data_IF_665860159555
#
_entry.id   IF_665860159555
#
_cell.length_a   1.000
_cell.length_b   1.000
_cell.length_c   1.000
_cell.angle_alpha   90.00
_cell.angle_beta   90.00
_cell.angle_gamma   90.00
#
_symmetry.space_group_name_H-M   'P 1'
#
loop_
_entity.id
_entity.type
_entity.pdbx_description
1 polymer ?
#
# COMPACT_ATOMS: atom_id res chain seq x y z
N UNK A 1 -41.48 42.20 -76.45
CA UNK A 1 -40.67 42.92 -76.17
C UNK A 1 -39.58 42.40 -75.39
N UNK A 2 -38.17 42.43 -74.96
CA UNK A 2 -36.72 42.65 -74.91
C UNK A 2 -36.05 40.98 -74.30
N UNK A 3 -35.48 40.32 -74.48
CA UNK A 3 -34.18 39.69 -73.72
C UNK A 3 -33.70 40.36 -72.62
N UNK A 4 -33.04 39.88 -71.48
CA UNK A 4 -32.15 39.20 -71.10
C UNK A 4 -31.42 37.63 -70.16
N UNK A 5 -31.13 36.96 -70.91
CA UNK A 5 -29.28 36.88 -70.34
C UNK A 5 -29.25 36.43 -68.91
N UNK A 6 -29.11 36.04 -68.58
CA UNK A 6 -27.41 35.55 -67.75
C UNK A 6 -27.13 34.22 -66.36
N UNK A 7 -26.25 33.97 -66.51
CA UNK A 7 -25.67 32.70 -66.16
C UNK A 7 -24.96 32.61 -64.66
N UNK A 8 -25.08 31.47 -64.23
CA UNK A 8 -23.97 30.94 -63.83
C UNK A 8 -23.95 31.09 -61.77
N UNK A 9 -24.16 30.34 -61.19
CA UNK A 9 -23.34 29.83 -59.81
C UNK A 9 -22.73 28.27 -59.50
N UNK A 10 -21.79 27.97 -59.47
CA UNK A 10 -21.20 26.90 -59.26
C UNK A 10 -21.14 27.36 -58.17
N UNK A 11 -21.20 26.74 -56.64
CA UNK A 11 -21.05 26.29 -55.18
C UNK A 11 -20.95 24.86 -54.57
N UNK A 12 -19.70 24.56 -54.97
CA UNK A 12 -19.48 22.83 -53.90
C UNK A 12 -19.80 23.36 -52.68
N UNK A 13 -20.83 22.58 -52.10
CA UNK A 13 -20.61 22.26 -50.61
C UNK A 13 -19.99 21.16 -50.23
N UNK A 14 -18.94 21.13 -49.64
CA UNK A 14 -17.84 20.41 -49.29
C UNK A 14 -19.02 19.46 -48.26
N UNK A 15 -19.15 18.17 -48.13
CA UNK A 15 -19.17 17.24 -47.44
C UNK A 15 -18.46 17.29 -46.36
N UNK A 16 -19.03 17.37 -44.79
CA UNK A 16 -17.98 17.34 -43.63
C UNK A 16 -18.64 15.86 -43.34
N UNK A 17 -17.15 14.56 -43.72
CA UNK A 17 -17.73 13.42 -43.22
C UNK A 17 -17.85 13.20 -41.88
N UNK A 18 -18.69 12.80 -40.89
CA UNK A 18 -18.86 12.51 -39.69
C UNK A 18 -18.37 10.84 -40.01
N UNK A 19 -17.38 11.03 -38.67
CA UNK A 19 -16.58 9.54 -38.36
C UNK A 19 -16.07 10.02 -36.97
N UNK A 20 -17.24 9.89 -35.57
CA UNK A 20 -16.57 9.10 -34.45
C UNK A 20 -16.55 7.53 -34.70
N UNK A 21 -15.53 7.29 -34.02
CA UNK A 21 -15.33 7.33 -32.45
C UNK A 21 -13.96 6.58 -32.34
N UNK A 22 -13.52 7.08 -30.88
CA UNK A 22 -12.62 6.10 -30.06
C UNK A 22 -12.19 6.75 -28.78
N UNK A 23 -13.01 6.60 -27.84
CA UNK A 23 -13.19 7.03 -26.53
C UNK A 23 -11.58 6.52 -26.19
N UNK A 24 -10.68 7.03 -25.86
CA UNK A 24 -9.27 6.77 -25.11
C UNK A 24 -9.83 6.55 -23.79
N UNK A 25 -9.25 5.06 -23.15
CA UNK A 25 -9.57 4.62 -22.40
C UNK A 25 -8.95 5.35 -21.35
N UNK A 26 -9.02 6.51 -20.41
CA UNK A 26 -8.11 6.88 -19.66
C UNK A 26 -7.84 5.57 -19.04
N UNK A 27 -6.45 5.50 -18.80
CA UNK A 27 -5.69 4.62 -18.32
C UNK A 27 -6.22 4.99 -16.58
N UNK A 28 -7.27 3.20 -16.33
CA UNK A 28 -7.43 3.04 -15.06
C UNK A 28 -6.17 3.43 -14.06
N UNK A 29 -5.64 4.33 -13.70
CA UNK A 29 -4.78 4.93 -12.35
C UNK A 29 -4.80 3.24 -11.19
N UNK A 30 -4.37 2.72 -11.90
CA UNK A 30 -3.41 1.59 -10.95
C UNK A 30 -3.03 1.46 -9.99
N UNK A 31 -3.36 1.79 -9.07
CA UNK A 31 -3.09 2.06 -7.27
C UNK A 31 -1.58 1.44 -7.41
N UNK A 32 -0.26 2.47 -7.77
CA UNK A 32 1.03 2.05 -8.06
C UNK A 32 1.29 1.67 -6.85
N UNK A 33 1.24 0.19 -6.15
CA UNK A 33 2.08 -0.30 -6.04
C UNK A 33 3.60 0.04 -6.08
N UNK A 34 4.02 -0.01 -5.09
CA UNK A 34 5.45 0.27 -4.82
C UNK A 34 6.59 -0.03 -6.20
N UNK A 35 7.80 0.49 -6.34
CA UNK A 35 8.22 -0.28 -7.28
C UNK A 35 9.51 -1.36 -6.84
N UNK A 36 9.54 -2.31 -7.34
CA UNK A 36 10.11 -3.48 -6.99
C UNK A 36 11.64 -2.77 -6.91
N UNK A 37 12.57 -3.40 -5.36
CA UNK A 37 13.96 -2.93 -4.99
C UNK A 37 13.75 -1.44 -4.25
N UNK A 38 12.47 -1.12 -4.48
CA UNK A 38 12.61 0.32 -3.13
C UNK A 38 12.60 -0.61 -1.84
N UNK A 39 12.82 0.19 -0.65
CA UNK A 39 12.67 -0.53 0.58
C UNK A 39 10.84 -0.92 0.67
N UNK A 40 11.00 -2.02 1.20
CA UNK A 40 9.53 -2.57 1.79
C UNK A 40 8.42 -2.38 0.34
N UNK A 41 8.91 -2.16 -0.93
CA UNK A 41 8.38 -2.02 -2.28
C UNK A 41 7.52 -3.59 -2.53
N UNK A 42 8.17 -4.71 -1.78
CA UNK A 42 7.83 -6.36 -1.98
C UNK A 42 7.01 -6.92 -0.57
N UNK A 43 5.78 -7.33 -1.16
CA UNK A 43 5.54 -8.23 0.13
C UNK A 43 6.95 -9.24 0.53
N UNK A 44 7.83 -9.80 -0.18
CA UNK A 44 8.95 -10.79 0.33
C UNK A 44 9.60 -10.15 1.25
N UNK A 45 10.05 -8.41 1.01
CA UNK A 45 10.78 -7.80 1.84
C UNK A 45 10.45 -8.32 3.46
N UNK A 46 8.97 -8.11 4.03
CA UNK A 46 8.31 -8.04 5.47
C UNK A 46 8.54 -9.84 5.39
N UNK A 47 7.88 -10.86 4.70
CA UNK A 47 7.69 -12.23 4.80
C UNK A 47 8.48 -13.21 4.78
N UNK A 48 9.36 -12.78 4.18
CA UNK A 48 10.17 -13.66 3.44
C UNK A 48 10.56 -14.39 1.65
N UNK A 49 11.16 -15.03 1.44
CA UNK A 49 11.60 -15.64 -0.32
C UNK A 49 11.50 -17.31 -0.13
N UNK A 50 11.74 -18.10 1.08
CA UNK A 50 12.07 -19.28 1.02
C UNK A 50 11.25 -19.72 2.03
N UNK A 51 10.80 -19.06 2.57
CA UNK A 51 9.86 -19.22 4.37
C UNK A 51 9.38 -18.02 4.68
N UNK A 52 8.32 -18.05 5.97
CA UNK A 52 8.06 -17.43 6.71
C UNK A 52 9.52 -16.40 7.70
N UNK A 53 9.85 -15.47 7.85
CA UNK A 53 11.12 -14.66 7.93
C UNK A 53 10.52 -14.81 9.89
N UNK A 54 11.30 -13.92 10.17
CA UNK A 54 11.53 -13.64 11.97
C UNK A 54 10.07 -12.35 12.31
N UNK A 55 9.82 -12.39 13.17
CA UNK A 55 8.84 -11.86 13.73
C UNK A 55 9.77 -10.59 13.96
N UNK A 56 8.74 -9.72 13.89
CA UNK A 56 8.94 -7.92 14.34
C UNK A 56 8.75 -7.87 15.73
N UNK A 57 8.86 -7.43 16.40
CA UNK A 57 8.99 -7.16 18.00
C UNK A 57 8.97 -5.97 18.21
N UNK A 58 8.10 -5.28 18.99
CA UNK A 58 8.46 -3.33 19.55
C UNK A 58 6.85 -3.68 20.29
N UNK A 59 6.64 -1.88 20.16
CA UNK A 59 5.91 -1.73 20.84
C UNK A 59 4.53 -0.85 20.42
N UNK A 60 3.51 -1.08 21.06
CA UNK A 60 2.49 -0.25 20.58
C UNK A 60 2.17 1.10 21.65
N UNK A 61 2.49 2.23 21.68
CA UNK A 61 2.40 3.55 22.52
C UNK A 61 1.18 4.45 21.80
N UNK A 62 0.47 4.00 23.06
CA UNK A 62 -0.70 5.50 23.65
C UNK A 62 0.13 6.24 24.73
N UNK A 63 -0.16 7.19 24.19
CA UNK A 63 0.15 8.64 24.94
C UNK A 63 1.26 7.97 26.23
N UNK A 64 2.35 7.38 26.03
CA UNK A 64 3.41 7.08 26.87
C UNK A 64 3.09 5.64 27.47
N UNK A 65 2.05 4.76 26.93
CA UNK A 65 1.73 3.89 27.64
C UNK A 65 1.88 2.72 26.67
N UNK A 66 2.95 2.01 26.79
CA UNK A 66 3.67 1.22 26.16
C UNK A 66 3.33 -0.31 26.13
N UNK A 67 2.73 -0.92 25.14
CA UNK A 67 2.03 -2.13 24.76
C UNK A 67 2.82 -3.26 24.24
N UNK A 68 3.58 -4.21 24.68
CA UNK A 68 4.01 -5.11 23.70
C UNK A 68 3.30 -5.56 22.27
N UNK A 69 3.71 -5.86 21.01
CA UNK A 69 3.34 -6.00 19.89
C UNK A 69 4.36 -6.40 19.29
N UNK A 70 3.73 -7.75 19.06
CA UNK A 70 4.75 -8.63 17.95
C UNK A 70 3.91 -8.97 16.42
N UNK A 71 4.57 -9.23 15.66
CA UNK A 71 4.22 -9.28 14.29
C UNK A 71 4.99 -10.58 13.40
N UNK A 72 4.26 -11.74 13.19
CA UNK A 72 4.89 -13.14 12.92
C UNK A 72 4.56 -13.46 11.76
N UNK A 73 5.05 -13.27 10.62
CA UNK A 73 4.47 -13.70 9.17
C UNK A 73 4.73 -15.49 9.30
N UNK A 74 3.12 -15.78 9.10
CA UNK A 74 2.73 -17.20 9.17
C UNK A 74 3.13 -17.56 7.83
N UNK A 75 2.83 -17.02 6.97
CA UNK A 75 3.13 -17.88 5.56
C UNK A 75 4.21 -16.80 4.48
N UNK A 76 4.52 -17.22 3.05
CA UNK A 76 5.35 -16.18 2.14
C UNK A 76 4.27 -16.06 1.75
N UNK A 77 2.68 -15.99 1.55
CA UNK A 77 1.69 -15.34 0.89
C UNK A 77 1.27 -13.93 1.15
N UNK A 78 1.57 -14.06 2.56
CA UNK A 78 1.58 -12.42 3.39
C UNK A 78 0.18 -12.65 4.51
N UNK A 79 0.23 -13.77 4.81
CA UNK A 79 -0.25 -13.72 6.41
C UNK A 79 0.53 -13.20 7.47
N UNK A 80 -0.10 -12.43 7.89
CA UNK A 80 0.71 -11.67 9.06
C UNK A 80 -0.10 -12.28 10.44
N UNK A 81 0.45 -12.66 11.37
CA UNK A 81 -0.07 -12.98 12.73
C UNK A 81 -0.15 -11.67 13.73
N UNK A 82 -0.27 -10.82 13.90
CA UNK A 82 -0.27 -9.50 14.94
C UNK A 82 -0.65 -9.80 16.27
N UNK A 83 -0.01 -10.21 17.56
CA UNK A 83 -0.53 -10.08 18.77
C UNK A 83 0.09 -9.21 20.03
N UNK A 84 -0.66 -9.02 21.09
CA UNK A 84 -0.45 -8.07 22.03
C UNK A 84 -0.46 -8.64 23.27
N UNK A 85 0.14 -8.37 24.09
CA UNK A 85 0.13 -8.46 25.62
C UNK A 85 -0.83 -6.95 26.36
N UNK A 86 -2.03 -7.20 26.15
CA UNK A 86 -2.66 -6.10 27.20
C UNK A 86 -2.11 -5.46 28.44
N UNK A 87 -1.65 -4.58 28.64
CA UNK A 87 -0.96 -4.14 30.10
C UNK A 87 -1.99 -4.33 31.34
N UNK A 88 -3.45 -4.56 31.34
CA UNK A 88 -3.72 -4.98 32.44
C UNK A 88 -4.36 -6.81 32.34
N UNK A 89 -3.93 -6.97 31.72
CA UNK A 89 -4.27 -8.89 31.40
C UNK A 89 -3.19 -9.66 32.00
N UNK A 90 -3.35 -10.65 32.79
CA UNK A 90 -2.86 -11.72 33.65
C UNK A 90 -1.41 -11.53 32.63
N UNK A 91 -0.23 -11.53 33.26
CA UNK A 91 0.84 -12.39 32.24
C UNK A 91 1.27 -13.61 31.75
N UNK A 92 1.06 -13.37 30.17
CA UNK A 92 1.04 -14.85 29.42
C UNK A 92 -0.59 -14.80 28.82
N UNK A 93 -1.32 -13.89 29.27
CA UNK A 93 -2.41 -13.47 28.50
C UNK A 93 -1.92 -12.64 26.87
N UNK A 94 -2.45 -13.16 25.49
CA UNK A 94 -1.94 -12.96 25.09
C UNK A 94 -3.15 -13.25 23.94
N UNK A 95 -3.37 -11.28 22.92
CA UNK A 95 -4.69 -11.39 21.95
C UNK A 95 -3.86 -11.64 20.49
N UNK A 96 -4.42 -12.63 19.90
CA UNK A 96 -3.93 -12.02 18.46
C UNK A 96 -5.03 -12.01 17.35
N UNK A 97 -3.95 -11.59 16.37
CA UNK A 97 -5.34 -11.29 14.62
C UNK A 97 -4.76 -11.78 13.51
N UNK A 98 -4.72 -12.70 12.61
CA UNK A 98 -4.16 -13.19 11.15
C UNK A 98 -5.11 -12.28 10.34
N UNK A 99 -4.26 -11.78 9.34
CA UNK A 99 -4.19 -10.51 8.16
C UNK A 99 -3.50 -11.05 7.29
N UNK A 100 -4.46 -10.97 6.00
CA UNK A 100 -3.32 -10.20 4.91
C UNK A 100 -2.60 -9.03 4.97
N UNK A 101 -1.34 -8.87 4.83
CA UNK A 101 -0.50 -8.13 4.65
C UNK A 101 -1.06 -7.25 3.01
N UNK A 102 -0.67 -5.88 3.18
CA UNK A 102 -1.02 -5.18 1.96
C UNK A 102 -0.14 -4.08 1.63
N UNK A 103 0.59 -4.00 0.82
CA UNK A 103 1.75 -3.31 0.44
C UNK A 103 0.75 -2.35 -0.50
N UNK A 104 1.23 -1.29 -0.23
CA UNK A 104 0.68 -0.13 -0.98
C UNK A 104 1.39 1.16 -1.16
N UNK A 105 1.40 2.12 -1.36
CA UNK A 105 1.92 3.55 -1.71
C UNK A 105 1.35 4.64 -1.20
N UNK A 106 2.16 5.39 -0.05
CA UNK A 106 1.88 6.29 0.48
C UNK A 106 1.54 7.96 -0.29
N UNK A 107 1.15 8.48 0.36
CA UNK A 107 0.71 10.37 -0.47
C UNK A 107 1.99 10.40 -1.17
N UNK A 108 3.14 10.59 -0.73
CA UNK A 108 4.42 11.14 -0.82
C UNK A 108 5.13 10.21 -2.17
N UNK A 109 4.42 8.97 -2.23
CA UNK A 109 5.39 7.71 -3.34
C UNK A 109 5.84 6.88 -2.30
N UNK A 110 6.06 6.84 -1.04
CA UNK A 110 6.67 5.50 -0.28
C UNK A 110 6.11 4.57 0.07
N UNK A 111 6.76 3.37 -0.27
CA UNK A 111 5.87 1.80 0.43
C UNK A 111 5.25 1.94 1.64
N UNK A 112 4.48 1.26 1.82
CA UNK A 112 3.63 1.38 2.92
C UNK A 112 3.22 -0.08 2.60
N UNK A 113 3.30 -0.80 4.35
CA UNK A 113 2.48 -1.72 4.80
C UNK A 113 1.33 -1.51 5.59
N UNK A 114 0.15 -2.26 5.18
CA UNK A 114 -1.03 -2.26 6.33
C UNK A 114 -1.44 -3.51 6.28
N UNK A 115 -1.70 -4.29 8.02
CA UNK A 115 -2.19 -5.05 8.60
C UNK A 115 -3.27 -4.90 9.51
N UNK A 116 -4.15 -5.79 9.92
CA UNK A 116 -4.79 -5.96 10.88
C UNK A 116 -4.03 -6.60 12.82
N UNK A 117 -4.38 -5.43 13.98
CA UNK A 117 -3.82 -5.80 14.77
C UNK A 117 -5.28 -5.91 16.15
N UNK A 118 -4.55 -6.65 17.26
CA UNK A 118 -6.30 -6.48 18.04
C UNK A 118 -6.84 -4.94 18.52
N UNK A 119 -6.01 -4.48 18.15
CA UNK A 119 -6.37 -2.67 18.00
C UNK A 119 -6.81 -1.41 16.86
N UNK A 120 -6.99 -2.46 15.83
CA UNK A 120 -7.22 -1.68 15.01
C UNK A 120 -6.53 -2.41 13.21
N UNK A 121 -6.60 -1.13 12.71
CA UNK A 121 -5.33 -1.51 11.37
C UNK A 121 -4.52 -0.81 11.15
N UNK A 122 -3.23 -1.12 11.45
CA UNK A 122 -1.75 -1.09 11.78
C UNK A 122 -1.67 -0.32 10.32
N UNK A 123 -1.15 0.62 10.00
CA UNK A 123 -0.28 1.95 8.81
C UNK A 123 0.95 2.41 8.77
N UNK A 124 1.90 1.52 8.10
CA UNK A 124 3.78 1.89 8.20
C UNK A 124 3.44 3.45 8.17
N UNK A 125 4.07 4.28 8.96
CA UNK A 125 4.58 5.47 8.08
C UNK A 125 5.81 5.73 7.94
N UNK A 126 6.81 4.68 7.84
CA UNK A 126 8.28 4.44 8.05
C UNK A 126 8.91 3.22 7.69
N UNK A 127 9.74 2.47 6.87
CA UNK A 127 10.74 1.66 6.73
C UNK A 127 11.82 2.09 6.68
N UNK A 128 12.62 1.25 7.59
CA UNK A 128 13.90 0.86 7.48
C UNK A 128 14.53 -0.54 6.79
N UNK A 129 15.43 -0.54 5.82
CA UNK A 129 16.01 -2.06 5.18
C UNK A 129 17.48 -1.86 5.70
N UNK A 130 17.88 -2.86 5.35
CA UNK A 130 18.96 -3.53 5.23
C UNK A 130 19.12 -3.44 4.05
N UNK A 131 20.09 -2.12 3.50
CA UNK A 131 20.59 -2.39 2.43
C UNK A 131 21.72 -3.72 1.98
N UNK A 132 20.98 -4.61 0.74
CA UNK A 132 21.20 -6.09 0.67
C UNK A 132 22.51 -5.81 -0.32
N UNK A 133 23.82 -6.91 0.43
CA UNK A 133 24.91 -7.21 0.18
C UNK A 133 24.60 -7.63 -1.88
N UNK A 134 25.52 -7.45 -2.63
CA UNK A 134 25.64 -7.46 -4.21
C UNK A 134 24.87 -9.76 -3.87
N UNK A 135 23.74 -9.52 -4.51
CA UNK A 135 22.57 -10.35 -4.90
C UNK A 135 22.08 -10.67 -3.71
N UNK A 136 22.00 -10.36 -2.57
CA UNK A 136 20.67 -10.12 -2.15
C UNK A 136 19.53 -9.44 -2.30
N UNK A 137 18.38 -9.98 -1.48
CA UNK A 137 17.18 -9.31 -1.40
C UNK A 137 17.42 -8.39 -0.17
N UNK A 138 16.69 -7.43 -0.65
CA UNK A 138 16.10 -5.62 0.37
C UNK A 138 15.10 -6.53 1.37
N UNK A 139 15.69 -6.33 2.59
CA UNK A 139 14.90 -6.49 3.90
C UNK A 139 14.39 -5.69 4.88
N UNK A 140 13.35 -5.68 5.13
CA UNK A 140 12.61 -4.61 6.25
C UNK A 140 13.06 -4.72 7.45
N UNK A 141 13.69 -4.36 8.15
CA UNK A 141 14.20 -4.29 9.71
C UNK A 141 13.14 -3.26 10.54
N UNK A 142 12.65 -2.52 9.91
CA UNK A 142 12.37 -1.75 11.35
C UNK A 142 10.95 -1.63 10.54
N UNK A 143 9.59 -1.16 11.17
CA UNK A 143 8.84 -0.54 10.56
C UNK A 143 8.05 0.24 11.40
N UNK A 144 7.34 1.58 11.50
CA UNK A 144 6.92 2.39 12.47
C UNK A 144 5.76 3.40 11.85
N UNK A 145 4.88 3.23 12.52
CA UNK A 145 3.44 3.70 12.05
C UNK A 145 2.35 3.96 13.12
N UNK A 146 1.17 4.01 12.18
CA UNK A 146 -0.05 4.20 13.60
C UNK A 146 -0.93 3.00 13.62
N UNK A 147 -1.70 2.86 14.62
CA UNK A 147 -2.74 2.02 14.43
C UNK A 147 -4.09 3.22 14.34
N UNK A 148 -4.82 2.96 13.13
CA UNK A 148 -5.91 3.23 13.40
C UNK A 148 -7.53 2.11 13.51
N UNK A 149 -8.12 3.35 14.30
CA UNK A 149 -9.59 2.20 14.32
C UNK A 149 -11.10 3.10 14.51
N UNK A 150 -11.77 2.52 13.92
CA UNK A 150 -12.83 3.91 13.47
C UNK A 150 -12.75 4.84 12.41
N UNK A 151 -11.34 4.97 11.96
CA UNK A 151 -10.64 6.30 11.19
C UNK A 151 -10.14 6.67 12.15
N UNK A 152 -9.80 6.98 12.85
CA UNK A 152 -9.04 7.65 14.17
C UNK A 152 -7.70 7.13 14.34
N UNK A 153 -6.67 7.93 14.39
CA UNK A 153 -5.34 7.56 14.89
C UNK A 153 -5.63 7.27 16.52
N UNK A 154 -5.19 6.10 16.98
CA UNK A 154 -5.29 5.37 17.95
C UNK A 154 -3.49 5.29 18.71
N UNK A 155 -3.23 4.90 17.99
CA UNK A 155 -1.53 4.38 18.94
C UNK A 155 -0.49 4.27 18.37
N UNK A 156 0.75 5.24 17.92
CA UNK A 156 1.99 4.79 17.56
C UNK A 156 2.79 3.26 17.78
N UNK A 157 3.43 3.09 16.34
CA UNK A 157 4.30 1.77 16.96
C UNK A 157 5.29 1.83 16.29
N UNK A 158 6.43 0.54 16.81
CA UNK A 158 7.53 0.86 16.12
C UNK A 158 7.92 -0.65 16.62
N UNK A 159 8.56 -1.18 15.27
CA UNK A 159 8.52 -2.54 15.21
C UNK A 159 10.04 -2.80 15.08
N UNK A 160 10.99 -3.62 15.15
CA UNK A 160 11.87 -3.88 14.46
C UNK A 160 12.28 -5.69 14.73
N UNK A 161 13.01 -6.16 13.66
CA UNK A 161 13.62 -7.41 13.26
C UNK A 161 15.12 -7.28 13.96
N UNK A 162 15.10 -8.58 14.35
CA UNK A 162 16.63 -8.88 14.35
C UNK A 162 17.63 -9.31 13.13
#
# INVERSE_FOLDING_TARGET
MRAPSRPAALLASALLCLTAPLAVAAPASADPTPAPGTCGGTLADYVGTAGPDTAFTGFLDDNGARTPLTVTPEDTAGTLRAEIQPADADPGTVVGVESAAVIAKAWDGSAMIAFATPRGRAESDSLACTTPAPGSHTRVNEISGTVLAGGDRLEAFTLTRP
#
